data_IF_142372251153
#
_entry.id   IF_142372251153
#
_cell.length_a   1.000
_cell.length_b   1.000
_cell.length_c   1.000
_cell.angle_alpha   90.00
_cell.angle_beta   90.00
_cell.angle_gamma   90.00
#
_symmetry.space_group_name_H-M   'P 1'
#
loop_
_entity.id
_entity.type
_entity.pdbx_description
1 polymer ?
#
# COMPACT_ATOMS: atom_id res chain seq x y z
N UNK A 1 19.93 4.70 -29.81
CA UNK A 1 20.32 3.18 -28.89
C UNK A 1 21.00 3.23 -27.88
N UNK A 2 19.95 3.34 -26.97
CA UNK A 2 20.25 3.36 -25.16
C UNK A 2 20.99 2.10 -25.19
N UNK A 3 22.01 1.53 -24.93
CA UNK A 3 22.91 0.55 -24.69
C UNK A 3 23.03 0.40 -22.94
N UNK A 4 22.14 -0.37 -22.59
CA UNK A 4 21.82 -0.87 -20.79
C UNK A 4 23.49 -1.52 -20.60
N UNK A 5 24.46 -1.60 -20.48
CA UNK A 5 24.86 -2.38 -20.59
C UNK A 5 25.21 -3.47 -18.99
N UNK A 6 25.30 -4.57 -19.08
CA UNK A 6 25.12 -5.74 -18.37
C UNK A 6 25.99 -6.15 -16.96
N UNK A 7 26.76 -5.25 -17.60
CA UNK A 7 27.98 -4.84 -16.10
C UNK A 7 27.10 -4.26 -15.45
N UNK A 8 26.35 -3.07 -15.22
CA UNK A 8 25.97 -2.31 -14.27
C UNK A 8 25.07 -2.78 -13.37
N UNK A 9 24.70 -3.69 -13.31
CA UNK A 9 23.39 -4.64 -12.43
C UNK A 9 24.37 -4.73 -10.49
N UNK A 10 24.20 -3.80 -10.03
CA UNK A 10 24.34 -3.94 -8.69
C UNK A 10 24.00 -5.55 -8.20
N UNK A 11 24.97 -6.14 -8.47
CA UNK A 11 24.62 -7.77 -8.15
C UNK A 11 25.52 -8.67 -6.79
N UNK A 12 25.76 -7.46 -5.62
CA UNK A 12 26.57 -8.32 -4.66
C UNK A 12 25.69 -9.03 -3.36
N UNK A 13 25.86 -10.39 -3.33
CA UNK A 13 24.95 -10.59 -2.17
C UNK A 13 26.31 -11.44 -1.33
N UNK A 14 26.19 -10.54 -0.15
CA UNK A 14 27.23 -12.00 0.58
C UNK A 14 26.46 -12.66 2.08
N UNK A 15 26.41 -13.54 2.34
CA UNK A 15 26.05 -14.67 3.32
C UNK A 15 26.77 -14.62 4.09
N UNK A 16 26.66 -14.72 5.78
CA UNK A 16 27.20 -15.38 6.47
C UNK A 16 26.17 -16.59 7.30
N UNK A 17 26.56 -17.70 7.94
CA UNK A 17 26.03 -18.30 8.55
C UNK A 17 26.89 -18.83 9.31
N UNK A 18 26.32 -18.87 10.63
CA UNK A 18 26.89 -19.46 12.12
C UNK A 18 26.33 -20.68 12.41
N UNK A 19 26.71 -22.07 13.04
CA UNK A 19 26.06 -23.05 13.48
C UNK A 19 26.84 -23.87 13.94
N UNK A 20 25.87 -24.13 15.01
CA UNK A 20 26.52 -24.77 16.34
C UNK A 20 25.46 -25.48 16.74
N UNK A 21 25.77 -27.12 16.58
CA UNK A 21 25.25 -28.46 16.89
C UNK A 21 25.20 -28.98 18.05
N UNK A 22 24.73 -29.38 19.02
CA UNK A 22 24.36 -29.95 20.14
C UNK A 22 23.76 -31.03 20.53
N UNK A 23 23.78 -32.01 21.31
CA UNK A 23 22.74 -33.28 21.56
C UNK A 23 21.31 -32.94 22.04
N UNK A 24 21.21 -31.59 22.65
CA UNK A 24 20.18 -30.68 22.99
C UNK A 24 19.85 -29.30 22.18
N UNK A 25 20.47 -29.31 21.05
CA UNK A 25 20.09 -27.91 20.32
C UNK A 25 21.09 -28.01 19.42
N UNK A 26 20.62 -27.09 18.46
CA UNK A 26 21.07 -26.92 17.16
C UNK A 26 20.64 -25.53 16.84
N UNK A 27 21.72 -24.29 17.01
CA UNK A 27 21.38 -22.89 16.52
C UNK A 27 22.25 -22.58 15.34
N UNK A 28 21.21 -22.23 14.16
CA UNK A 28 21.96 -21.68 13.19
C UNK A 28 21.62 -19.85 13.32
N UNK A 29 22.43 -19.05 13.57
CA UNK A 29 22.89 -17.53 12.93
C UNK A 29 23.05 -17.15 11.12
N UNK A 30 22.13 -16.60 10.83
CA UNK A 30 22.27 -15.94 9.44
C UNK A 30 22.19 -14.84 8.72
N UNK A 31 22.67 -14.57 8.26
CA UNK A 31 22.54 -12.81 7.42
C UNK A 31 22.93 -12.63 6.59
N UNK A 32 22.08 -11.88 5.49
CA UNK A 32 22.48 -11.50 4.22
C UNK A 32 22.21 -10.27 4.18
N UNK A 33 23.57 -9.48 3.02
CA UNK A 33 23.00 -8.36 2.69
C UNK A 33 23.51 -8.66 0.79
N UNK A 34 22.73 -7.74 0.28
CA UNK A 34 22.61 -7.78 -1.55
C UNK A 34 22.17 -6.55 -1.98
N UNK A 35 22.51 -6.28 -3.39
CA UNK A 35 22.42 -5.17 -3.92
C UNK A 35 21.19 -5.81 -4.85
N UNK A 36 19.89 -5.45 -6.03
CA UNK A 36 19.08 -6.24 -6.61
C UNK A 36 19.06 -4.90 -7.61
N UNK A 37 19.27 -5.35 -8.97
CA UNK A 37 18.88 -4.19 -10.17
C UNK A 37 17.31 -4.64 -10.25
N UNK A 38 16.57 -3.96 -10.52
CA UNK A 38 14.78 -3.85 -11.56
C UNK A 38 14.76 -2.83 -12.42
N UNK A 39 14.44 -3.38 -13.57
CA UNK A 39 14.52 -2.96 -15.03
C UNK A 39 12.66 -2.96 -15.35
N UNK A 40 11.60 -3.36 -14.97
CA UNK A 40 10.92 -3.58 -15.26
C UNK A 40 9.99 -2.17 -15.10
N UNK A 41 9.61 -0.99 -15.76
CA UNK A 41 9.41 0.09 -15.96
C UNK A 41 7.64 -0.16 -16.21
N UNK A 42 7.33 -1.38 -16.29
CA UNK A 42 5.98 -1.46 -17.03
C UNK A 42 5.82 -1.88 -18.46
N UNK A 43 5.01 -2.47 -19.24
CA UNK A 43 5.33 -2.61 -20.28
C UNK A 43 4.80 -1.40 -21.40
N UNK A 44 3.89 -0.64 -20.97
CA UNK A 44 3.09 0.51 -21.59
C UNK A 44 4.60 1.49 -21.60
N UNK A 45 5.09 1.54 -20.78
CA UNK A 45 6.93 2.47 -20.98
C UNK A 45 7.72 2.50 -21.18
N UNK A 46 8.32 1.06 -22.01
CA UNK A 46 9.67 0.10 -22.73
C UNK A 46 9.87 1.57 -23.18
N UNK A 47 9.44 2.53 -24.12
CA UNK A 47 9.86 3.21 -24.85
C UNK A 47 10.19 4.83 -24.25
N UNK A 48 9.69 4.73 -23.44
CA UNK A 48 10.03 6.13 -22.07
C UNK A 48 10.99 7.15 -22.36
N UNK A 49 12.22 6.54 -23.37
CA UNK A 49 13.34 7.67 -24.13
C UNK A 49 13.02 7.91 -25.31
N UNK A 50 11.78 7.62 -26.04
CA UNK A 50 11.25 8.04 -27.59
C UNK A 50 10.12 9.06 -26.98
N UNK A 51 10.04 10.34 -27.14
CA UNK A 51 9.07 11.48 -27.58
C UNK A 51 8.11 10.97 -28.00
N UNK A 52 6.66 11.05 -28.38
CA UNK A 52 5.32 10.59 -29.05
C UNK A 52 4.81 12.43 -29.10
N UNK A 53 4.15 12.23 -30.33
CA UNK A 53 3.33 12.91 -30.68
C UNK A 53 1.95 12.47 -31.16
N UNK A 54 0.91 12.72 -30.59
CA UNK A 54 -0.66 11.92 -30.94
C UNK A 54 -1.49 13.01 -31.24
N UNK A 55 -1.94 12.71 -32.45
CA UNK A 55 -3.25 13.25 -32.95
C UNK A 55 -4.27 13.57 -31.86
N UNK A 56 -4.67 14.87 -32.35
CA UNK A 56 -6.10 14.64 -31.46
C UNK A 56 -7.16 15.68 -32.46
N UNK A 57 -8.06 15.37 -31.73
CA UNK A 57 -9.46 16.22 -32.57
C UNK A 57 -8.88 17.85 -32.55
N UNK A 58 -8.64 18.67 -33.35
CA UNK A 58 -7.84 19.97 -33.61
C UNK A 58 -9.26 20.93 -33.27
N UNK A 59 -9.47 21.90 -33.72
CA UNK A 59 -10.51 22.82 -33.86
C UNK A 59 -11.63 22.44 -34.78
N UNK A 60 -12.82 22.70 -33.87
CA UNK A 60 -13.90 22.72 -34.98
C UNK A 60 -14.23 24.38 -35.71
N UNK A 61 -14.27 23.96 -37.32
CA UNK A 61 -14.51 25.29 -38.17
C UNK A 61 -16.02 25.10 -39.19
N UNK A 62 -16.12 26.12 -39.43
CA UNK A 62 -17.34 25.89 -40.55
C UNK A 62 -18.26 26.98 -39.85
N UNK A 63 -19.30 27.39 -40.58
CA UNK A 63 -20.37 28.23 -39.88
C UNK A 63 -21.13 27.67 -39.52
N UNK A 64 -21.52 26.23 -39.23
CA UNK A 64 -22.07 25.45 -38.10
C UNK A 64 -21.15 24.54 -37.38
N UNK A 65 -19.94 24.85 -36.91
CA UNK A 65 -18.56 24.26 -36.22
C UNK A 65 -18.33 22.49 -36.77
N UNK A 66 -19.38 21.98 -38.11
CA UNK A 66 -19.16 20.87 -38.58
C UNK A 66 -18.38 20.09 -39.46
N UNK A 67 -16.91 21.14 -38.96
CA UNK A 67 -16.05 20.44 -39.75
C UNK A 67 -15.14 20.42 -38.56
N UNK A 68 -14.07 19.45 -38.46
CA UNK A 68 -13.00 19.50 -37.49
C UNK A 68 -11.89 19.50 -37.95
N UNK A 69 -10.90 20.10 -37.85
CA UNK A 69 -9.39 19.89 -38.18
C UNK A 69 -8.54 18.79 -37.37
N UNK A 70 -7.51 18.66 -37.77
CA UNK A 70 -7.24 17.16 -37.31
C UNK A 70 -5.48 17.85 -36.53
N UNK A 71 -5.53 17.87 -34.99
CA UNK A 71 -4.68 18.31 -33.83
C UNK A 71 -3.76 17.69 -33.95
N UNK A 72 -2.46 17.81 -33.31
CA UNK A 72 -0.85 17.51 -32.47
C UNK A 72 -0.82 17.95 -31.31
N UNK A 73 -0.50 16.98 -30.29
CA UNK A 73 0.09 17.30 -29.31
C UNK A 73 1.12 16.41 -28.88
N UNK A 74 2.14 17.01 -28.24
CA UNK A 74 3.11 16.12 -27.51
C UNK A 74 2.70 15.59 -26.86
N UNK A 75 3.03 14.25 -26.57
CA UNK A 75 2.32 13.11 -25.76
C UNK A 75 3.43 12.90 -24.88
N UNK A 76 4.04 11.93 -24.61
CA UNK A 76 5.29 11.85 -23.35
C UNK A 76 6.49 12.34 -23.88
N UNK A 77 7.01 12.94 -23.10
CA UNK A 77 8.37 13.39 -23.07
C UNK A 77 9.37 13.09 -22.78
N UNK A 78 10.03 12.23 -23.39
CA UNK A 78 11.44 11.47 -23.70
C UNK A 78 12.30 11.89 -21.97
N UNK A 79 12.82 11.10 -21.74
CA UNK A 79 13.15 10.47 -20.64
C UNK A 79 14.64 9.71 -21.14
N UNK A 80 15.63 10.58 -21.24
CA UNK A 80 16.81 10.02 -21.85
C UNK A 80 17.94 9.51 -20.73
N UNK A 81 17.59 9.47 -19.63
CA UNK A 81 17.75 9.32 -18.50
C UNK A 81 17.32 8.01 -17.33
N UNK A 82 16.42 7.21 -17.98
CA UNK A 82 16.33 6.06 -18.29
C UNK A 82 17.41 5.29 -16.95
N UNK A 83 17.64 4.54 -15.59
CA UNK A 83 18.12 3.76 -15.33
C UNK A 83 17.02 2.51 -14.37
N UNK A 84 18.00 1.95 -13.58
CA UNK A 84 17.38 1.00 -13.35
C UNK A 84 17.46 1.07 -11.71
N UNK A 85 15.90 0.81 -11.16
CA UNK A 85 15.33 0.22 -10.04
C UNK A 85 16.54 -0.50 -8.87
N UNK A 86 17.03 0.10 -8.05
CA UNK A 86 18.15 -0.85 -7.06
C UNK A 86 17.58 -0.83 -5.53
N UNK A 87 17.55 -2.22 -5.16
CA UNK A 87 16.85 -2.61 -3.71
C UNK A 87 18.56 -2.77 -3.12
N UNK A 88 18.62 -2.07 -2.26
CA UNK A 88 19.47 -2.74 -1.27
C UNK A 88 18.72 -3.51 0.10
N UNK A 89 19.54 -4.90 0.40
CA UNK A 89 18.47 -5.55 0.95
C UNK A 89 19.54 -6.58 2.36
N UNK A 90 18.68 -6.37 3.61
CA UNK A 90 19.09 -6.65 4.63
C UNK A 90 18.43 -7.63 4.87
N UNK A 91 19.37 -9.11 5.22
CA UNK A 91 18.63 -9.46 6.18
C UNK A 91 19.14 -10.33 7.38
N UNK A 92 18.79 -10.67 8.77
CA UNK A 92 19.53 -11.27 9.99
C UNK A 92 18.65 -12.61 10.27
N UNK A 93 18.97 -13.55 10.66
CA UNK A 93 17.98 -14.04 10.80
C UNK A 93 18.29 -15.32 12.04
N UNK A 94 17.72 -16.28 12.96
CA UNK A 94 18.05 -17.06 13.86
C UNK A 94 17.21 -18.23 13.42
N UNK A 95 17.66 -19.66 13.60
CA UNK A 95 16.97 -20.80 13.48
C UNK A 95 17.45 -21.44 14.86
N UNK A 96 16.20 -21.93 15.69
CA UNK A 96 16.91 -22.41 16.67
C UNK A 96 15.53 -23.88 16.75
N UNK A 97 16.58 -25.36 16.96
CA UNK A 97 15.96 -26.49 17.59
C UNK A 97 16.31 -26.93 18.48
N UNK A 98 15.50 -27.25 19.52
CA UNK A 98 15.79 -27.54 21.14
C UNK A 98 15.10 -28.95 21.12
N UNK A 99 15.86 -29.69 22.19
CA UNK A 99 15.27 -31.29 22.25
C UNK A 99 14.33 -32.01 21.12
N UNK A 100 14.95 -31.74 19.81
CA UNK A 100 13.87 -32.11 18.37
C UNK A 100 12.49 -31.44 18.26
N UNK A 101 12.42 -31.63 19.79
CA UNK A 101 10.60 -30.71 19.89
C UNK A 101 10.35 -29.62 19.38
N UNK A 102 10.94 -28.80 19.77
CA UNK A 102 10.60 -27.22 19.32
C UNK A 102 11.46 -27.02 18.36
N UNK A 103 11.17 -26.05 17.31
CA UNK A 103 11.65 -25.33 16.14
C UNK A 103 11.15 -23.58 16.03
N UNK A 104 12.23 -23.55 16.27
CA UNK A 104 11.94 -21.55 15.95
C UNK A 104 12.72 -21.15 15.05
N UNK A 105 12.36 -20.08 13.91
CA UNK A 105 12.81 -19.40 13.16
C UNK A 105 11.98 -17.96 12.85
N UNK A 106 13.36 -17.22 13.17
CA UNK A 106 12.81 -15.67 13.50
C UNK A 106 13.93 -14.72 12.35
N UNK A 107 13.26 -14.05 11.58
CA UNK A 107 14.05 -13.37 10.51
C UNK A 107 13.89 -12.20 10.49
N UNK A 108 14.89 -10.92 10.61
CA UNK A 108 14.30 -9.63 10.50
C UNK A 108 14.93 -9.54 9.00
N UNK A 109 13.95 -8.25 8.37
CA UNK A 109 14.54 -7.97 7.37
C UNK A 109 13.99 -6.39 7.20
N UNK A 110 15.46 -6.02 5.88
CA UNK A 110 15.24 -4.17 5.54
C UNK A 110 15.37 -4.15 3.89
N UNK A 111 14.43 -3.78 3.47
CA UNK A 111 14.75 -3.40 1.86
C UNK A 111 14.56 -1.75 1.77
N UNK A 112 15.49 -1.17 1.26
CA UNK A 112 15.32 0.06 0.64
C UNK A 112 15.62 0.22 -0.89
N UNK A 113 14.18 0.86 -1.39
CA UNK A 113 14.61 1.03 -3.27
C UNK A 113 14.73 2.32 -3.63
N UNK A 114 15.64 2.33 -4.49
CA UNK A 114 15.82 3.73 -4.82
C UNK A 114 15.69 3.76 -6.19
N UNK A 115 15.45 5.16 -7.04
CA UNK A 115 15.77 5.19 -8.38
C UNK A 115 13.98 4.43 -8.66
N UNK A 116 12.97 4.30 -8.11
CA UNK A 116 11.16 4.04 -8.81
C UNK A 116 11.11 5.04 -9.61
N UNK A 117 10.57 4.19 -10.80
CA UNK A 117 10.15 4.63 -12.19
C UNK A 117 8.77 5.48 -11.59
N UNK A 118 8.98 6.69 -11.30
CA UNK A 118 7.44 7.43 -11.04
C UNK A 118 6.91 8.47 -11.74
N UNK A 119 5.83 8.58 -12.62
CA UNK A 119 4.97 10.23 -12.61
C UNK A 119 6.03 11.31 -11.64
N UNK A 120 6.24 12.61 -12.31
CA UNK A 120 6.64 13.64 -11.80
C UNK A 120 5.72 14.14 -11.37
N UNK A 121 5.42 14.07 -9.86
CA UNK A 121 3.79 14.87 -9.47
C UNK A 121 4.32 16.53 -9.23
N UNK A 122 5.31 16.52 -8.66
CA UNK A 122 5.85 18.17 -8.70
C UNK A 122 6.25 18.84 -9.49
N UNK A 123 5.67 18.62 -10.62
CA UNK A 123 5.67 19.46 -11.75
C UNK A 123 4.33 20.29 -12.02
N UNK A 124 5.04 21.72 -11.72
CA UNK A 124 3.73 22.73 -11.65
C UNK A 124 2.94 22.85 -12.89
N UNK A 125 1.05 22.94 -13.11
CA UNK A 125 0.26 23.21 -14.27
C UNK A 125 0.81 24.08 -15.46
N UNK A 126 1.60 24.91 -14.61
CA UNK A 126 1.85 26.05 -15.80
C UNK A 126 2.95 25.91 -16.45
N UNK A 127 4.04 24.69 -16.57
CA UNK A 127 4.31 24.25 -17.02
C UNK A 127 3.82 23.60 -18.77
N UNK A 128 2.73 23.96 -18.61
CA UNK A 128 1.89 23.30 -19.58
C UNK A 128 1.96 21.88 -20.61
N UNK A 129 2.56 20.77 -19.52
CA UNK A 129 2.39 20.16 -20.08
C UNK A 129 1.12 18.87 -19.92
N UNK A 130 0.07 18.35 -21.29
CA UNK A 130 -0.64 17.89 -21.24
C UNK A 130 -0.17 16.15 -20.54
N UNK A 131 1.19 15.49 -20.46
CA UNK A 131 1.36 14.28 -19.59
C UNK A 131 2.72 14.65 -19.15
N UNK A 132 1.88 13.84 -17.90
CA UNK A 132 3.31 13.47 -16.67
C UNK A 132 4.86 13.13 -17.13
N UNK A 133 5.77 13.77 -17.49
CA UNK A 133 7.05 12.73 -17.77
C UNK A 133 7.02 11.87 -16.42
N UNK A 134 8.00 10.74 -16.56
CA UNK A 134 8.29 9.54 -15.93
C UNK A 134 9.68 9.86 -15.79
N UNK A 135 10.26 9.32 -14.51
CA UNK A 135 11.71 9.90 -13.93
C UNK A 135 11.79 9.11 -12.97
N UNK A 136 13.07 8.44 -12.69
CA UNK A 136 13.68 7.46 -11.57
C UNK A 136 13.88 8.25 -10.27
N UNK A 137 12.98 9.12 -9.58
CA UNK A 137 13.32 9.49 -8.35
C UNK A 137 12.38 8.78 -7.21
N UNK A 138 11.53 7.75 -7.14
CA UNK A 138 11.16 7.44 -6.24
C UNK A 138 11.97 6.78 -5.20
N UNK A 139 11.79 6.79 -3.60
CA UNK A 139 12.47 5.91 -3.06
C UNK A 139 11.16 5.52 -1.70
N UNK A 140 11.63 3.87 -1.54
CA UNK A 140 10.47 3.48 -0.90
C UNK A 140 11.33 2.30 0.13
N UNK A 141 11.08 2.73 1.11
CA UNK A 141 11.78 1.25 2.48
C UNK A 141 10.43 0.40 2.66
N UNK A 142 10.81 -0.98 2.92
CA UNK A 142 10.42 -2.11 3.47
C UNK A 142 11.10 -2.94 5.22
N UNK A 143 10.35 -2.70 5.88
CA UNK A 143 10.95 -3.54 7.09
C UNK A 143 10.17 -4.75 8.06
N UNK A 144 10.49 -5.48 8.64
CA UNK A 144 9.64 -6.03 9.26
C UNK A 144 10.48 -7.40 9.85
N UNK A 145 9.38 -8.41 10.70
CA UNK A 145 9.87 -9.55 10.87
C UNK A 145 8.99 -10.50 10.41
N UNK A 146 9.38 -12.00 10.11
CA UNK A 146 8.80 -13.26 9.94
C UNK A 146 9.54 -14.20 10.81
N UNK A 147 8.96 -15.55 11.25
CA UNK A 147 8.63 -16.31 12.04
C UNK A 147 7.90 -17.70 12.05
N UNK A 148 8.47 -18.48 11.97
CA UNK A 148 8.07 -19.81 12.54
C UNK A 148 8.30 -20.42 13.54
N UNK A 149 7.21 -21.07 13.98
CA UNK A 149 7.03 -21.80 15.40
C UNK A 149 6.38 -23.18 15.17
N UNK A 150 7.03 -24.60 15.44
CA UNK A 150 6.97 -25.85 15.66
C UNK A 150 6.86 -26.33 16.81
N UNK A 151 6.36 -27.07 17.51
CA UNK A 151 6.13 -27.86 18.79
C UNK A 151 5.78 -29.15 18.57
N UNK A 152 6.93 -30.43 18.68
CA UNK A 152 5.90 -31.99 18.36
C UNK A 152 5.94 -32.64 19.67
N UNK A 153 5.02 -32.94 20.33
CA UNK A 153 5.28 -33.96 21.81
C UNK A 153 4.09 -35.01 21.47
N UNK A 154 4.86 -36.47 21.77
CA UNK A 154 4.26 -37.57 21.77
C UNK A 154 3.57 -37.46 23.05
N UNK A 155 2.47 -38.00 23.07
CA UNK A 155 0.96 -38.23 24.23
C UNK A 155 0.75 -39.60 24.36
N UNK A 156 1.43 -40.20 25.03
CA UNK A 156 1.17 -41.43 24.63
C UNK A 156 1.04 -42.14 23.46
N UNK A 157 -0.24 -42.35 22.84
CA UNK A 157 0.01 -42.84 21.31
C UNK A 157 -0.26 -41.80 20.08
N UNK A 158 -0.69 -40.65 20.24
CA UNK A 158 -0.85 -39.76 20.04
C UNK A 158 0.15 -38.54 19.48
N UNK A 159 0.48 -38.32 18.41
CA UNK A 159 1.91 -37.34 17.90
C UNK A 159 0.97 -36.16 17.96
N UNK A 160 1.20 -35.14 18.93
CA UNK A 160 0.50 -33.95 18.81
C UNK A 160 1.52 -32.81 18.39
N UNK A 161 1.32 -32.46 17.21
CA UNK A 161 2.28 -30.76 16.42
C UNK A 161 1.18 -29.98 16.36
N UNK A 162 1.89 -28.51 17.28
CA UNK A 162 1.83 -27.36 17.08
C UNK A 162 2.05 -26.69 16.17
N UNK A 163 1.73 -25.60 15.24
CA UNK A 163 2.63 -24.50 14.54
C UNK A 163 2.06 -23.27 14.42
N UNK A 164 2.76 -22.98 14.15
CA UNK A 164 2.05 -20.93 14.13
C UNK A 164 3.29 -20.23 13.31
N UNK A 165 2.72 -19.25 12.69
CA UNK A 165 4.00 -18.17 11.63
C UNK A 165 3.35 -17.16 12.19
N UNK A 166 4.53 -15.69 11.69
CA UNK A 166 4.00 -14.47 12.27
C UNK A 166 4.83 -14.09 11.12
N UNK A 167 4.37 -12.90 10.41
CA UNK A 167 4.96 -12.06 9.79
C UNK A 167 4.52 -10.50 9.98
N UNK A 168 5.47 -9.49 10.32
CA UNK A 168 5.16 -7.87 10.39
C UNK A 168 6.04 -7.25 9.09
N UNK A 169 5.16 -6.67 8.56
CA UNK A 169 5.98 -5.61 7.55
C UNK A 169 5.31 -4.60 7.36
N UNK A 170 6.04 -3.41 7.52
CA UNK A 170 5.61 -2.28 7.13
C UNK A 170 6.93 -1.65 6.21
N UNK A 171 5.60 -1.06 4.95
CA UNK A 171 6.43 -0.07 3.85
C UNK A 171 6.34 1.65 4.39
N UNK A 172 7.13 2.05 4.07
CA UNK A 172 7.38 3.46 4.47
C UNK A 172 7.64 4.13 2.59
N UNK A 173 6.78 5.20 2.41
CA UNK A 173 7.45 6.13 1.35
C UNK A 173 8.34 7.05 1.64
N UNK A 174 9.48 7.29 1.08
CA UNK A 174 11.01 8.18 1.79
C UNK A 174 10.57 9.13 0.96
N UNK A 175 10.55 9.03 -0.74
CA UNK A 175 10.16 10.29 -1.93
C UNK A 175 9.01 9.87 -2.75
N UNK A 176 8.18 10.25 -3.36
CA UNK A 176 7.60 10.14 -4.59
C UNK A 176 7.50 11.57 -5.68
N UNK A 177 8.21 12.57 -5.33
CA UNK A 177 8.06 13.73 -5.98
C UNK A 177 6.64 14.62 -5.62
N UNK A 178 6.41 14.36 -4.78
CA UNK A 178 5.22 15.27 -4.75
C UNK A 178 5.61 16.90 -3.87
N UNK A 179 4.41 17.12 -4.43
CA UNK A 179 4.81 19.06 -4.19
C UNK A 179 4.93 19.06 -2.66
N UNK A 180 5.68 20.38 -2.12
CA UNK A 180 4.91 20.77 -0.32
C UNK A 180 3.69 21.15 -0.29
N UNK A 181 3.43 20.28 0.27
CA UNK A 181 1.89 20.46 1.17
C UNK A 181 1.74 21.88 2.18
N UNK A 182 0.86 22.35 2.26
CA UNK A 182 0.92 23.48 3.18
C UNK A 182 0.94 22.96 4.17
N UNK A 183 -0.01 21.51 4.88
CA UNK A 183 -0.44 21.02 5.90
C UNK A 183 0.42 19.40 5.91
N UNK A 184 1.22 19.40 6.50
CA UNK A 184 2.33 18.37 6.76
C UNK A 184 1.74 17.02 6.92
N UNK A 185 0.07 17.21 7.23
CA UNK A 185 -0.44 15.80 7.54
C UNK A 185 -1.09 15.27 6.59
N UNK A 186 -0.99 16.29 5.44
CA UNK A 186 -1.48 15.60 3.90
C UNK A 186 -0.24 15.02 3.76
N UNK A 187 1.07 15.44 3.26
CA UNK A 187 2.67 14.63 3.00
C UNK A 187 1.78 12.69 3.01
N UNK A 188 2.32 11.76 1.82
CA UNK A 188 2.62 10.54 1.35
C UNK A 188 4.34 10.59 2.17
N UNK A 189 4.85 11.32 2.18
CA UNK A 189 6.05 10.58 2.99
C UNK A 189 6.42 10.40 4.02
N UNK A 190 6.86 9.39 4.27
CA UNK A 190 6.89 8.96 5.99
C UNK A 190 5.64 7.84 6.25
N UNK A 191 4.73 7.61 5.10
CA UNK A 191 3.68 6.83 5.28
C UNK A 191 3.41 5.49 5.09
N UNK A 192 3.32 4.64 5.16
CA UNK A 192 3.02 3.53 4.17
C UNK A 192 1.91 3.62 2.94
N UNK A 193 2.22 2.59 2.39
CA UNK A 193 1.66 2.39 0.57
C UNK A 193 0.80 1.62 0.85
N UNK A 194 -0.43 1.71 0.01
CA UNK A 194 -0.59 0.47 -0.43
C UNK A 194 -0.62 -0.76 -1.83
N UNK A 195 -1.30 -1.06 -2.77
CA UNK A 195 -0.87 -2.43 -3.62
C UNK A 195 -0.90 -0.69 -4.89
N UNK A 196 0.15 -0.42 -5.64
CA UNK A 196 0.55 -0.36 -6.61
C UNK A 196 1.20 0.54 -6.13
N UNK A 197 2.03 1.10 -5.40
CA UNK A 197 2.33 2.63 -4.82
C UNK A 197 1.24 3.58 -3.73
N UNK A 198 -0.30 2.70 -3.97
CA UNK A 198 -1.16 3.44 -3.73
C UNK A 198 -0.97 4.29 -1.85
N UNK A 199 -1.25 6.25 -2.07
CA UNK A 199 -0.94 6.40 -0.80
C UNK A 199 -2.21 5.93 -0.17
N UNK A 200 -1.92 6.28 1.41
CA UNK A 200 -2.95 5.46 2.19
C UNK A 200 -4.34 6.71 2.06
N UNK A 201 -5.57 6.19 2.58
CA UNK A 201 -6.67 6.64 2.11
C UNK A 201 -6.67 8.22 3.15
N UNK A 202 -7.33 8.65 2.70
CA UNK A 202 -7.39 10.48 2.99
C UNK A 202 -9.03 10.50 3.51
N UNK A 203 -9.19 10.97 4.36
CA UNK A 203 -11.14 11.59 4.79
C UNK A 203 -11.05 11.93 6.13
N UNK A 204 -12.58 12.02 6.78
CA UNK A 204 -12.68 13.36 7.58
C UNK A 204 -12.74 12.49 8.96
N UNK A 205 -12.35 13.41 9.75
CA UNK A 205 -13.06 12.50 11.32
C UNK A 205 -14.16 12.98 11.68
N UNK A 206 -15.31 11.98 11.57
CA UNK A 206 -16.26 12.05 11.88
C UNK A 206 -16.33 12.48 13.61
N UNK A 207 -17.35 13.69 14.35
CA UNK A 207 -17.10 13.70 15.89
C UNK A 207 -18.63 13.41 16.52
N UNK A 208 -19.49 12.97 15.22
CA UNK A 208 -20.89 12.54 15.64
C UNK A 208 -22.14 13.11 14.70
N UNK A 209 -23.13 13.09 15.15
CA UNK A 209 -23.90 13.87 14.83
C UNK A 209 -24.45 15.50 15.24
N UNK A 210 -24.92 15.91 14.40
CA UNK A 210 -25.42 17.44 14.99
C UNK A 210 -26.58 17.12 15.91
N UNK A 211 -27.03 17.40 16.90
CA UNK A 211 -28.02 17.38 17.82
C UNK A 211 -28.95 18.64 17.63
N UNK A 212 -28.53 19.93 17.00
CA UNK A 212 -29.48 21.21 17.12
C UNK A 212 -28.49 22.27 16.53
N UNK A 213 -29.49 23.10 16.12
CA UNK A 213 -29.44 24.38 15.22
C UNK A 213 -28.19 25.02 15.89
N UNK A 214 -28.59 25.28 16.91
CA UNK A 214 -27.54 25.83 17.71
C UNK A 214 -25.91 25.50 17.88
N UNK A 215 -26.02 24.42 18.02
CA UNK A 215 -24.42 23.68 17.53
C UNK A 215 -24.13 23.43 16.06
N UNK A 216 -24.82 23.58 14.86
CA UNK A 216 -24.57 23.81 13.82
C UNK A 216 -24.05 25.29 13.80
N UNK A 217 -24.67 26.43 14.13
CA UNK A 217 -24.30 27.72 14.06
C UNK A 217 -22.95 28.11 14.73
N UNK A 218 -22.37 27.11 15.58
CA UNK A 218 -21.37 27.37 16.34
C UNK A 218 -20.30 26.87 15.78
N UNK A 219 -20.39 25.74 15.14
CA UNK A 219 -19.39 24.74 14.33
C UNK A 219 -18.95 25.41 13.45
N UNK A 220 -17.02 25.06 12.92
CA UNK A 220 -16.99 24.89 11.91
C UNK A 220 -18.17 24.58 10.93
N UNK A 221 -18.09 25.91 9.90
CA UNK A 221 -18.62 25.57 8.42
C UNK A 221 -18.33 24.43 7.71
N UNK A 222 -19.39 23.69 7.13
CA UNK A 222 -18.58 22.56 6.62
C UNK A 222 -18.65 23.35 5.24
N UNK A 223 -17.96 22.99 4.05
CA UNK A 223 -17.95 23.59 3.05
C UNK A 223 -18.42 22.53 1.25
N UNK A 224 -19.31 21.39 2.15
CA UNK A 224 -19.11 20.10 1.43
C UNK A 224 -21.18 20.35 0.55
N UNK A 225 -21.69 21.73 1.00
CA UNK A 225 -23.20 21.64 0.66
C UNK A 225 -23.77 22.09 2.07
N UNK A 226 -25.14 21.95 1.76
CA UNK A 226 -26.47 22.04 3.00
C UNK A 226 -26.13 21.28 3.48
N UNK A 227 -26.21 21.08 5.01
CA UNK A 227 -26.12 20.03 6.11
C UNK A 227 -27.33 20.53 7.35
N UNK A 228 -28.05 20.26 7.94
CA UNK A 228 -28.85 20.23 8.85
C UNK A 228 -28.85 19.03 10.22
N UNK A 229 -29.47 19.58 11.02
CA UNK A 229 -29.17 18.73 12.24
C UNK A 229 -29.31 17.11 11.75
N UNK A 230 -29.07 16.11 12.47
CA UNK A 230 -28.80 14.80 11.74
C UNK A 230 -27.44 14.66 10.80
N UNK A 231 -27.17 15.40 10.68
CA UNK A 231 -25.93 15.20 9.20
C UNK A 231 -24.73 14.99 10.38
N UNK A 232 -23.83 14.15 9.43
CA UNK A 232 -22.25 13.81 10.41
C UNK A 232 -21.41 15.39 10.52
N UNK A 233 -21.28 15.67 11.93
CA UNK A 233 -20.29 16.76 12.33
C UNK A 233 -18.70 16.27 12.22
N UNK A 234 -17.77 16.65 11.45
CA UNK A 234 -16.74 16.50 11.28
C UNK A 234 -15.81 17.11 11.87
N UNK A 235 -14.29 16.76 12.22
CA UNK A 235 -13.44 17.78 12.81
C UNK A 235 -12.79 18.86 11.98
N UNK A 236 -12.70 19.64 12.45
CA UNK A 236 -11.44 21.04 11.43
C UNK A 236 -10.13 21.35 12.25
N UNK A 237 -9.17 20.26 11.38
CA UNK A 237 -8.10 19.64 11.60
C UNK A 237 -6.74 20.98 11.75
N UNK A 238 -7.02 21.75 10.61
CA UNK A 238 -6.28 23.10 10.75
C UNK A 238 -6.61 24.03 11.59
N UNK A 239 -7.58 24.02 11.97
CA UNK A 239 -8.33 25.25 12.66
C UNK A 239 -8.53 26.76 12.10
N UNK A 240 -8.85 26.64 11.00
CA UNK A 240 -9.23 27.53 10.24
C UNK A 240 -10.93 27.89 10.48
N UNK A 241 -12.05 27.14 11.29
CA UNK A 241 -13.14 27.60 10.95
C UNK A 241 -13.82 26.78 9.79
N UNK A 242 -13.17 26.25 8.67
CA UNK A 242 -14.05 25.55 7.88
C UNK A 242 -13.95 23.97 7.13
N UNK A 243 -14.68 23.48 7.29
CA UNK A 243 -14.62 21.53 6.86
C UNK A 243 -14.27 21.92 5.39
N UNK A 244 -12.69 21.60 4.78
CA UNK A 244 -12.94 21.55 3.35
C UNK A 244 -12.24 20.32 2.70
N UNK A 245 -11.03 20.15 2.04
CA UNK A 245 -10.22 18.93 1.46
C UNK A 245 -9.06 19.12 2.53
N UNK A 246 -8.55 20.40 3.25
CA UNK A 246 -7.22 20.37 3.57
C UNK A 246 -8.02 19.66 5.01
N UNK A 247 -8.56 19.30 5.52
CA UNK A 247 -9.05 18.60 7.06
C UNK A 247 -9.67 16.57 6.75
N UNK A 248 -8.77 16.33 5.35
CA UNK A 248 -8.64 15.52 5.15
C UNK A 248 -7.53 14.44 5.78
N UNK A 249 -7.30 13.87 6.68
CA UNK A 249 -6.06 12.89 6.88
C UNK A 249 -6.01 11.94 6.63
N UNK A 250 -5.11 11.25 6.77
CA UNK A 250 -4.70 9.48 6.84
C UNK A 250 -5.66 8.66 7.28
N UNK A 251 -6.79 8.14 7.40
CA UNK A 251 -7.55 7.58 7.93
C UNK A 251 -7.34 5.99 7.83
N UNK A 252 -7.52 4.61 8.76
CA UNK A 252 -7.26 3.58 8.89
C UNK A 252 -5.57 3.31 8.67
N UNK A 253 -5.61 1.68 8.03
CA UNK A 253 -3.94 1.46 7.93
C UNK A 253 -4.29 0.86 5.60
N UNK A 254 -3.19 0.58 5.10
CA UNK A 254 -3.48 0.43 3.97
C UNK A 254 -4.10 -1.00 3.62
N UNK A 255 -4.69 -1.04 2.21
CA UNK A 255 -4.90 -2.46 1.72
C UNK A 255 -4.36 -3.63 1.92
N UNK A 256 -3.10 -3.44 2.17
CA UNK A 256 -2.16 -4.51 2.32
C UNK A 256 -1.67 -4.69 3.93
N UNK A 257 -1.86 -5.62 4.34
CA UNK A 257 -2.22 -6.04 5.99
C UNK A 257 -0.49 -5.89 6.49
N UNK A 258 -0.23 -5.07 7.53
CA UNK A 258 1.24 -5.08 7.94
C UNK A 258 1.34 -6.50 8.57
N UNK A 259 0.51 -6.86 9.74
CA UNK A 259 0.59 -8.45 10.07
C UNK A 259 -0.39 -9.69 9.32
N UNK A 260 0.39 -10.37 9.17
CA UNK A 260 -0.45 -12.11 8.72
C UNK A 260 0.28 -13.19 9.93
N UNK A 261 -1.20 -13.83 10.31
CA UNK A 261 -0.54 -14.77 10.84
C UNK A 261 -1.51 -16.22 11.07
N UNK A 262 -0.89 -17.22 11.36
CA UNK A 262 -1.35 -18.52 11.04
C UNK A 262 -1.11 -19.55 12.17
N UNK A 263 -2.25 -20.31 12.73
CA UNK A 263 -1.60 -21.06 14.07
C UNK A 263 -2.50 -22.47 13.77
N UNK A 264 -1.98 -23.68 13.96
CA UNK A 264 -2.15 -25.02 13.57
C UNK A 264 -2.07 -26.07 14.87
N UNK A 265 -3.05 -26.98 14.94
CA UNK A 265 -2.67 -28.19 15.72
C UNK A 265 -2.95 -29.50 15.05
N UNK A 266 -2.02 -30.24 14.63
CA UNK A 266 -2.53 -31.71 14.00
C UNK A 266 -2.26 -32.55 15.24
N UNK A 267 -3.05 -33.21 15.30
CA UNK A 267 -3.34 -34.82 16.49
C UNK A 267 -2.62 -36.21 15.18
N UNK A 268 -2.03 -37.11 15.20
CA UNK A 268 -2.12 -38.39 14.65
C UNK A 268 -1.86 -39.57 15.80
N UNK A 269 -2.93 -40.28 15.55
CA UNK A 269 -2.82 -41.69 16.21
C UNK A 269 -3.21 -42.55 15.28
N UNK A 270 -2.32 -43.55 14.71
CA UNK A 270 -1.92 -44.86 14.14
C UNK A 270 -2.33 -44.41 12.69
N UNK A 271 -3.13 -44.77 12.08
CA UNK A 271 -3.43 -44.36 10.78
C UNK A 271 -4.84 -43.09 10.60
N UNK A 272 -4.96 -42.49 11.66
CA UNK A 272 -5.95 -41.37 11.64
C UNK A 272 -4.65 -39.98 12.11
N UNK A 273 -5.31 -38.75 11.36
CA UNK A 273 -4.40 -37.74 11.35
C UNK A 273 -6.21 -36.84 11.90
N UNK A 274 -5.52 -36.06 12.44
CA UNK A 274 -6.77 -34.39 12.05
C UNK A 274 -6.17 -33.22 12.41
N UNK A 275 -6.34 -32.54 11.96
CA UNK A 275 -5.99 -30.80 11.97
C UNK A 275 -6.65 -29.72 11.82
N UNK A 276 -6.66 -28.65 12.67
CA UNK A 276 -7.00 -27.62 12.24
C UNK A 276 -5.87 -26.45 12.16
N UNK A 277 -6.23 -25.95 11.27
CA UNK A 277 -5.63 -24.05 11.25
C UNK A 277 -6.59 -22.86 10.93
N UNK A 278 -5.68 -21.92 11.80
CA UNK A 278 -6.81 -20.30 11.88
C UNK A 278 -5.58 -19.56 11.31
N UNK A 279 -5.92 -19.04 10.18
CA UNK A 279 -4.91 -17.96 9.40
C UNK A 279 -5.73 -16.69 9.81
N UNK A 280 -5.11 -15.59 9.83
CA UNK A 280 -5.77 -14.26 10.32
C UNK A 280 -4.80 -12.58 9.58
N UNK A 281 -5.56 -11.74 9.64
CA UNK A 281 -4.70 -10.38 9.36
C UNK A 281 -4.85 -9.42 9.92
N UNK A 282 -4.22 -8.30 10.35
CA UNK A 282 -4.58 -7.00 10.86
C UNK A 282 -3.64 -5.76 10.28
N UNK A 283 -3.73 -4.75 11.01
CA UNK A 283 -3.25 -3.40 10.48
C UNK A 283 -3.70 -3.25 8.93
N UNK A 284 -4.92 -3.86 8.27
CA UNK A 284 -5.15 -3.41 6.84
C UNK A 284 -6.30 -2.71 7.37
N UNK A 285 -6.61 -2.14 6.20
CA UNK A 285 -8.23 -1.67 6.52
C UNK A 285 -9.02 -2.00 4.83
N UNK A 286 -10.23 -2.28 5.02
CA UNK A 286 -11.04 -2.04 3.88
C UNK A 286 -12.05 -1.26 3.83
N UNK A 287 -12.24 -0.75 2.55
CA UNK A 287 -13.05 0.60 2.65
C UNK A 287 -13.90 0.07 1.64
N UNK A 288 -15.43 0.40 2.32
CA UNK A 288 -16.58 -0.25 1.95
C UNK A 288 -16.95 0.72 0.81
N UNK A 289 -17.27 0.61 -0.30
CA UNK A 289 -17.66 1.71 -1.22
C UNK A 289 -18.43 1.14 -2.04
N UNK A 290 -19.51 1.39 -2.96
CA UNK A 290 -20.25 1.19 -4.18
C UNK A 290 -21.74 1.07 -4.13
N UNK A 291 -22.70 0.59 -4.74
CA UNK A 291 -23.96 1.05 -4.64
C UNK A 291 -24.69 0.26 -3.60
N UNK A 292 -24.46 -0.61 -3.39
CA UNK A 292 -25.12 -1.15 -2.23
C UNK A 292 -25.13 -0.46 -0.97
N UNK A 293 -24.14 0.59 -0.85
CA UNK A 293 -24.16 1.50 0.69
C UNK A 293 -24.29 2.91 0.38
N UNK A 294 -24.98 3.12 -1.12
CA UNK A 294 -25.31 4.50 -1.34
C UNK A 294 -26.68 4.63 -1.11
N UNK A 295 -27.71 4.90 -0.46
CA UNK A 295 -29.11 5.15 -0.78
C UNK A 295 -29.26 5.61 -1.50
N UNK A 296 -30.57 5.41 -2.33
CA UNK A 296 -31.25 6.81 -3.26
C UNK A 296 -30.17 6.29 -4.84
N UNK A 297 -29.11 5.26 -4.62
CA UNK A 297 -28.36 5.27 -6.06
C UNK A 297 -29.36 4.94 -6.97
N UNK A 298 -29.38 5.72 -8.27
CA UNK A 298 -29.97 4.81 -9.46
C UNK A 298 -29.85 3.80 -9.71
N UNK A 299 -28.55 2.50 -9.29
CA UNK A 299 -28.46 1.46 -9.48
C UNK A 299 -28.92 0.41 -8.24
N UNK A 300 -29.59 1.01 -7.33
CA UNK A 300 -30.02 0.42 -5.98
C UNK A 300 -31.59 0.99 -5.78
N UNK A 301 -32.10 0.91 -6.35
CA UNK A 301 -33.87 1.23 -6.19
C UNK A 301 -33.94 -0.99 -6.32
N UNK A 302 -33.40 -1.78 -6.61
CA UNK A 302 -33.39 -2.76 -6.32
C UNK A 302 -33.44 -3.14 -4.86
N UNK A 303 -33.68 -4.64 -4.66
CA UNK A 303 -34.04 -5.14 -3.00
C UNK A 303 -33.16 -5.00 -2.20
N UNK A 304 -31.68 -4.64 -2.95
CA UNK A 304 -30.19 -5.06 -1.96
C UNK A 304 -30.48 -3.59 -0.92
N UNK A 305 -30.79 -2.38 -1.79
CA UNK A 305 -31.08 -1.60 -0.80
C UNK A 305 -32.05 -1.33 0.01
N UNK A 306 -33.26 -2.05 0.09
CA UNK A 306 -33.89 -2.69 1.10
C UNK A 306 -33.42 -3.70 2.00
N UNK A 307 -32.24 -4.07 2.47
CA UNK A 307 -31.81 -5.30 3.15
C UNK A 307 -30.38 -4.71 3.33
N UNK A 308 -29.86 -3.63 3.52
CA UNK A 308 -29.36 -2.47 3.96
C UNK A 308 -29.12 -1.79 4.97
N UNK A 309 -30.53 -1.01 4.68
CA UNK A 309 -31.34 0.27 5.18
C UNK A 309 -31.88 -0.39 6.38
N UNK A 310 -31.63 -1.14 7.77
CA UNK A 310 -32.27 -0.94 8.88
C UNK A 310 -31.69 0.28 10.06
N UNK A 311 -32.52 0.58 10.21
CA UNK A 311 -32.82 1.98 11.51
C UNK A 311 -32.04 1.60 12.45
N UNK A 312 -30.73 2.19 12.47
CA UNK A 312 -29.71 2.16 13.53
C UNK A 312 -28.40 1.05 12.80
N UNK A 313 -28.60 0.91 12.10
CA UNK A 313 -27.31 -0.03 11.48
C UNK A 313 -25.76 0.98 11.06
N UNK A 314 -25.98 2.26 10.82
CA UNK A 314 -24.76 3.02 10.59
C UNK A 314 -24.57 3.88 11.70
N UNK A 315 -23.97 3.29 12.80
CA UNK A 315 -22.70 3.95 13.85
C UNK A 315 -21.85 3.99 13.70
#
# INVERSE_FOLDING_TARGET
>A
KVHIDDSDIPSAEVKAYYVKETSYYDLKLKASYGKVGNDDIGASRRWAYEPSVNTVTGWSYGKTANQTGTGYRVGEIENTNVSWEEATKVNAGIELRLFEKLKIQADYFYEERNGIFLARAGLPAIVGLTTTPYVNVGKAKVSGLDGTLEYQQQVGKVLLTGRGNFTFSRNQMLDNDEPDWEYKYQNSIGKPFGRNGAAQRKGFIALGFFESQAEIDNSPKQMFGEYRVGDVKYKDVNGDGKIDTYDQIAIGYTDLPEITYGFGLTAKWKNFDASVFFQGVARTSIYLAGTPLRPFSSDNMDRSAKSTWVEGQFI
#
